data_IF_788461455226
#
_entry.id   IF_788461455226
#
_cell.length_a   1.000
_cell.length_b   1.000
_cell.length_c   1.000
_cell.angle_alpha   90.00
_cell.angle_beta   90.00
_cell.angle_gamma   90.00
#
_symmetry.space_group_name_H-M   'P 1'
#
loop_
_entity.id
_entity.type
_entity.pdbx_description
1 polymer ?
#
# COMPACT_ATOMS: atom_id res chain seq x y z
N UNK A 1 -47.25 22.46 -37.35
CA UNK A 1 -45.97 21.95 -36.33
C UNK A 1 -46.17 20.85 -35.74
N UNK A 2 -45.55 20.02 -36.33
CA UNK A 2 -45.32 18.55 -36.02
C UNK A 2 -44.92 18.16 -34.40
N UNK A 3 -45.13 17.41 -33.87
CA UNK A 3 -44.78 16.92 -32.26
C UNK A 3 -42.91 16.63 -32.47
N UNK A 4 -42.78 16.06 -33.57
CA UNK A 4 -41.50 15.63 -34.07
C UNK A 4 -40.63 16.68 -34.49
N UNK A 5 -40.88 18.00 -34.75
CA UNK A 5 -40.32 19.46 -35.08
C UNK A 5 -39.85 19.49 -33.48
N UNK A 6 -40.59 19.88 -32.30
CA UNK A 6 -40.51 20.07 -31.02
C UNK A 6 -39.27 19.30 -30.66
N UNK A 7 -39.67 17.67 -30.53
CA UNK A 7 -38.72 17.14 -29.99
C UNK A 7 -37.47 17.05 -30.53
N UNK A 8 -37.10 17.14 -32.00
CA UNK A 8 -35.74 16.83 -33.09
C UNK A 8 -34.89 18.68 -32.37
N UNK A 9 -35.66 19.60 -32.13
CA UNK A 9 -35.19 20.91 -31.63
C UNK A 9 -34.77 21.05 -30.28
N UNK A 10 -35.73 19.83 -29.34
CA UNK A 10 -35.22 19.90 -27.83
C UNK A 10 -33.87 19.39 -28.07
N UNK A 11 -33.70 17.89 -28.88
CA UNK A 11 -32.46 16.96 -28.42
C UNK A 11 -31.15 17.96 -29.44
N UNK A 12 -31.67 18.58 -29.89
CA UNK A 12 -30.48 19.50 -30.39
C UNK A 12 -30.25 20.68 -29.67
N UNK A 13 -31.08 21.01 -28.83
CA UNK A 13 -30.23 22.03 -28.00
C UNK A 13 -29.90 21.36 -26.51
N UNK A 14 -30.52 20.18 -26.20
CA UNK A 14 -29.78 19.42 -25.11
C UNK A 14 -28.07 18.78 -25.52
N UNK A 15 -28.30 18.38 -26.79
CA UNK A 15 -26.77 17.86 -27.50
C UNK A 15 -26.03 19.25 -27.34
N UNK A 16 -26.40 20.07 -27.92
CA UNK A 16 -25.46 21.38 -28.18
C UNK A 16 -25.07 22.35 -26.83
N UNK A 17 -26.19 21.97 -25.43
CA UNK A 17 -26.17 22.13 -23.89
C UNK A 17 -24.96 21.07 -23.44
N UNK A 18 -24.44 19.84 -23.82
CA UNK A 18 -24.18 19.15 -23.08
C UNK A 18 -22.50 19.26 -23.04
N UNK A 19 -22.06 19.06 -21.83
CA UNK A 19 -20.68 19.20 -21.22
C UNK A 19 -20.39 18.00 -21.36
N UNK A 20 -19.16 18.38 -22.43
CA UNK A 20 -17.67 17.24 -22.46
C UNK A 20 -17.20 16.73 -21.07
N UNK A 21 -17.68 15.92 -20.80
CA UNK A 21 -17.39 14.90 -19.79
C UNK A 21 -16.20 14.23 -19.85
N UNK A 22 -14.64 14.68 -19.25
CA UNK A 22 -13.45 13.78 -19.47
C UNK A 22 -13.43 12.75 -18.32
N UNK A 23 -13.20 11.22 -18.90
CA UNK A 23 -12.91 10.25 -17.90
C UNK A 23 -11.85 10.54 -16.81
N UNK A 24 -12.24 9.51 -15.72
CA UNK A 24 -11.31 9.55 -14.79
C UNK A 24 -9.63 9.04 -15.48
N UNK A 25 -9.57 8.17 -16.41
CA UNK A 25 -8.31 8.00 -17.54
C UNK A 25 -8.10 8.89 -18.09
N UNK A 26 -9.33 10.18 -18.72
CA UNK A 26 -8.10 11.21 -20.08
C UNK A 26 -7.84 12.22 -18.90
N UNK A 27 -8.19 12.39 -17.23
CA UNK A 27 -7.39 13.08 -16.33
C UNK A 27 -5.83 12.38 -15.84
N UNK A 28 -6.18 10.98 -15.47
CA UNK A 28 -4.51 10.42 -15.55
C UNK A 28 -4.03 9.99 -16.41
N UNK A 29 -4.05 10.47 -17.65
CA UNK A 29 -3.43 10.35 -18.94
C UNK A 29 -1.85 10.73 -18.65
N UNK A 30 -1.98 12.52 -18.27
CA UNK A 30 -0.93 13.04 -18.67
C UNK A 30 -0.04 13.35 -16.73
N UNK A 31 -0.79 12.06 -15.98
CA UNK A 31 0.00 12.08 -14.37
C UNK A 31 1.05 10.97 -15.25
N UNK A 32 0.72 9.98 -15.98
CA UNK A 32 1.68 8.84 -16.30
C UNK A 32 2.97 9.50 -16.54
N UNK A 33 3.51 10.85 -17.20
CA UNK A 33 4.27 11.32 -17.75
C UNK A 33 4.86 12.18 -16.79
N UNK A 34 5.12 11.88 -15.73
CA UNK A 34 6.37 11.77 -14.76
C UNK A 34 7.49 11.26 -15.75
N UNK A 35 8.41 12.29 -16.19
CA UNK A 35 9.67 11.92 -16.64
C UNK A 35 10.02 10.95 -15.37
N UNK A 36 11.04 10.13 -16.34
CA UNK A 36 11.36 9.00 -15.72
C UNK A 36 12.58 9.80 -15.07
N UNK A 37 12.39 10.27 -13.37
CA UNK A 37 13.49 10.62 -12.70
C UNK A 37 13.95 9.67 -12.35
N UNK A 38 15.59 9.36 -12.95
CA UNK A 38 16.45 8.99 -12.24
C UNK A 38 16.00 9.26 -10.44
N UNK A 39 15.78 8.07 -9.54
CA UNK A 39 16.32 8.20 -7.87
C UNK A 39 17.35 8.40 -7.42
N UNK A 40 17.88 9.92 -7.71
CA UNK A 40 19.17 10.38 -7.51
C UNK A 40 19.36 10.26 -5.94
N UNK A 41 19.85 9.08 -5.14
CA UNK A 41 20.40 8.93 -4.06
C UNK A 41 21.60 10.25 -3.92
N UNK A 42 21.43 11.28 -3.34
CA UNK A 42 22.68 12.53 -3.07
C UNK A 42 23.44 12.12 -2.24
N UNK A 43 23.10 10.70 -1.44
CA UNK A 43 24.24 10.53 -0.43
C UNK A 43 24.26 8.86 -0.46
N UNK A 44 25.42 8.51 -0.78
CA UNK A 44 25.69 6.90 -0.78
C UNK A 44 26.55 6.64 0.61
N UNK A 45 25.51 6.01 1.08
CA UNK A 45 26.14 5.37 2.86
C UNK A 45 27.62 4.83 2.35
N UNK A 46 29.01 5.18 3.26
CA UNK A 46 29.92 4.40 3.32
C UNK A 46 29.63 3.07 3.60
N UNK A 47 30.71 1.99 2.74
CA UNK A 47 30.53 0.82 3.85
C UNK A 47 30.39 0.49 4.86
N UNK A 48 31.13 1.51 5.90
CA UNK A 48 31.01 1.75 7.29
C UNK A 48 29.83 1.98 7.94
N UNK A 49 29.27 2.82 7.46
CA UNK A 49 27.81 3.31 8.05
C UNK A 49 26.77 1.87 7.40
N UNK A 50 27.13 1.25 6.47
CA UNK A 50 26.06 -0.01 5.99
C UNK A 50 26.38 -0.68 7.42
N UNK A 51 27.59 -0.79 7.04
CA UNK A 51 27.81 -2.01 8.49
C UNK A 51 27.85 -2.21 9.94
N UNK A 52 27.70 -0.47 10.36
CA UNK A 52 26.74 0.06 11.75
C UNK A 52 25.60 0.01 11.74
N UNK A 53 24.83 0.12 10.63
CA UNK A 53 23.42 -0.27 10.78
C UNK A 53 22.89 -1.58 10.72
N UNK A 54 23.86 -2.51 9.97
CA UNK A 54 23.40 -3.64 9.90
C UNK A 54 23.92 -4.35 11.31
N UNK A 55 24.72 -3.92 12.08
CA UNK A 55 25.18 -4.56 13.49
C UNK A 55 24.18 -4.03 14.29
N UNK A 56 23.46 -2.67 14.44
CA UNK A 56 22.65 -2.24 15.16
C UNK A 56 21.04 -3.39 14.64
N UNK A 57 20.88 -3.34 14.28
CA UNK A 57 19.36 -4.24 13.45
C UNK A 57 19.66 -5.05 14.01
N UNK A 58 21.03 -6.33 13.99
CA UNK A 58 20.84 -7.65 14.33
C UNK A 58 21.02 -7.05 15.90
N UNK A 59 21.27 -6.73 16.68
CA UNK A 59 21.43 -6.64 18.31
C UNK A 59 19.73 -6.30 18.44
N UNK A 60 19.21 -5.16 17.65
CA UNK A 60 17.86 -4.86 17.88
C UNK A 60 16.84 -6.18 17.82
N UNK A 61 17.27 -6.94 16.82
CA UNK A 61 16.69 -8.16 16.33
C UNK A 61 16.70 -9.14 17.21
N UNK A 62 17.68 -9.84 17.92
CA UNK A 62 18.54 -10.63 18.77
C UNK A 62 17.84 -10.43 20.06
N UNK A 63 17.79 -9.11 20.50
CA UNK A 63 16.69 -8.80 22.11
C UNK A 63 15.25 -9.37 21.83
N UNK A 64 14.61 -8.93 20.55
CA UNK A 64 13.14 -9.03 20.46
C UNK A 64 13.30 -10.76 20.23
N UNK A 65 13.98 -11.26 19.26
CA UNK A 65 13.72 -12.53 19.22
C UNK A 65 13.91 -13.61 20.56
N UNK A 66 14.87 -13.20 21.76
CA UNK A 66 15.36 -13.57 22.85
C UNK A 66 13.58 -13.73 23.68
N UNK A 67 13.11 -12.41 23.44
CA UNK A 67 11.84 -11.96 24.03
C UNK A 67 10.90 -13.23 23.59
N UNK A 68 10.79 -13.13 22.14
CA UNK A 68 9.83 -14.12 21.64
C UNK A 68 9.80 -15.33 21.89
N UNK A 69 10.71 -15.86 21.80
CA UNK A 69 11.38 -17.27 22.84
C UNK A 69 10.60 -17.58 23.65
N UNK A 70 11.27 -16.76 25.19
CA UNK A 70 10.59 -16.86 26.22
C UNK A 70 9.31 -17.43 26.26
N UNK A 71 8.84 -15.79 25.50
CA UNK A 71 6.95 -16.17 25.24
C UNK A 71 6.74 -17.89 25.21
N UNK A 72 7.33 -18.30 24.14
CA UNK A 72 6.95 -19.22 23.37
C UNK A 72 6.93 -20.56 24.11
N UNK A 73 8.13 -20.60 24.94
CA UNK A 73 8.67 -21.59 25.56
C UNK A 73 7.65 -21.75 26.67
N UNK A 74 7.56 -20.43 27.64
CA UNK A 74 6.18 -20.34 28.78
C UNK A 74 4.80 -21.50 28.54
N UNK A 75 4.78 -21.14 26.80
CA UNK A 75 3.09 -21.06 26.53
C UNK A 75 3.22 -22.75 26.52
N UNK A 76 4.70 -23.42 26.11
CA UNK A 76 4.74 -25.11 25.66
C UNK A 76 4.61 -25.46 26.93
N UNK A 77 5.09 -24.93 28.27
CA UNK A 77 5.20 -25.61 29.47
C UNK A 77 3.65 -25.27 29.72
N UNK A 78 2.39 -24.33 29.89
CA UNK A 78 1.97 -24.16 30.05
C UNK A 78 0.94 -25.57 29.52
N UNK A 79 0.83 -25.51 28.25
CA UNK A 79 0.50 -26.66 27.42
C UNK A 79 0.75 -28.11 27.73
N UNK A 80 2.01 -28.23 28.13
CA UNK A 80 2.63 -29.56 28.94
C UNK A 80 1.93 -29.78 30.39
N UNK A 81 2.12 -29.10 31.07
CA UNK A 81 1.51 -28.77 32.32
C UNK A 81 -0.55 -29.30 32.20
N UNK A 82 -0.72 -28.53 31.46
CA UNK A 82 -2.48 -28.92 30.87
C UNK A 82 -2.47 -30.24 30.60
N UNK A 83 -1.80 -31.19 29.86
CA UNK A 83 -1.75 -32.24 28.99
C UNK A 83 -1.68 -33.20 30.29
N UNK A 84 -0.72 -33.09 31.26
CA UNK A 84 -0.18 -33.68 32.08
C UNK A 84 -1.12 -33.95 32.90
N UNK A 85 -2.32 -32.99 33.52
CA UNK A 85 -3.36 -32.53 34.27
C UNK A 85 -4.48 -33.20 34.09
N UNK A 86 -4.64 -33.15 32.96
CA UNK A 86 -5.63 -33.78 32.06
C UNK A 86 -5.67 -35.32 31.73
N UNK A 87 -4.73 -35.85 31.83
CA UNK A 87 -4.13 -37.23 31.66
C UNK A 87 -4.31 -37.98 33.24
N UNK A 88 -4.28 -36.88 34.49
CA UNK A 88 -4.18 -37.91 35.33
C UNK A 88 -5.54 -37.46 36.13
#
# INVERSE_FOLDING_TARGET
MSFGGSVSAMIASLKANKRTRVSTFDKIKDLKKCTKSELHFKNKATPKEIAEIREKMQKENNIIFFRKVLVIIILLAVILYAIGFVKN
#
